data_IF_106470064013
#
_entry.id   IF_106470064013
#
_cell.length_a   1.000
_cell.length_b   1.000
_cell.length_c   1.000
_cell.angle_alpha   90.00
_cell.angle_beta   90.00
_cell.angle_gamma   90.00
#
_symmetry.space_group_name_H-M   'P 1'
#
loop_
_entity.id
_entity.type
_entity.pdbx_description
1 polymer ?
#
# COMPACT_ATOMS: atom_id res chain seq x y z
N UNK A 1 12.01 -10.09 5.83
CA UNK A 1 11.44 -9.11 6.16
C UNK A 1 10.33 -8.51 6.26
N UNK A 2 10.09 -8.23 4.82
CA UNK A 2 8.40 -7.73 4.24
C UNK A 2 7.54 -9.38 4.26
N UNK A 3 8.10 -10.31 4.73
CA UNK A 3 7.55 -11.70 4.62
C UNK A 3 6.41 -12.25 5.63
N UNK A 4 6.83 -11.34 7.01
CA UNK A 4 6.22 -11.47 8.72
C UNK A 4 4.49 -10.57 8.12
N UNK A 5 4.74 -9.78 7.72
CA UNK A 5 2.99 -8.53 6.91
C UNK A 5 2.13 -9.06 6.45
N UNK A 6 2.58 -10.97 5.40
CA UNK A 6 1.92 -11.45 4.72
C UNK A 6 1.49 -12.29 5.58
N UNK A 7 1.83 -13.34 6.69
CA UNK A 7 1.15 -14.50 7.46
C UNK A 7 -0.22 -14.61 7.83
N UNK A 8 -1.19 -13.85 7.08
CA UNK A 8 -2.02 -13.77 7.41
C UNK A 8 -3.22 -14.74 6.18
N UNK A 9 -3.08 -15.90 6.06
CA UNK A 9 -3.69 -17.23 5.40
C UNK A 9 -4.97 -16.19 4.76
N UNK A 10 -5.31 -15.62 5.34
CA UNK A 10 -6.54 -15.05 5.34
C UNK A 10 -6.84 -14.07 3.91
N UNK A 11 -5.84 -13.24 4.43
CA UNK A 11 -5.61 -11.86 2.97
C UNK A 11 -5.32 -12.80 1.47
N UNK A 12 -4.30 -13.91 1.73
CA UNK A 12 -4.32 -14.91 0.32
C UNK A 12 -5.58 -15.58 -0.41
N UNK A 13 -6.12 -16.11 0.39
CA UNK A 13 -7.34 -16.52 0.05
C UNK A 13 -8.94 -15.65 -0.51
N UNK A 14 -8.62 -14.25 0.12
CA UNK A 14 -9.30 -12.92 -0.26
C UNK A 14 -8.70 -12.90 -1.62
N UNK A 15 -7.89 -12.68 -2.20
CA UNK A 15 -7.21 -12.06 -3.29
C UNK A 15 -7.86 -12.81 -4.54
N UNK A 16 -7.34 -14.35 -3.92
CA UNK A 16 -7.82 -15.27 -5.11
C UNK A 16 -9.26 -15.49 -5.73
N UNK A 17 -9.92 -14.85 -5.01
CA UNK A 17 -11.66 -14.67 -5.64
C UNK A 17 -11.92 -13.19 -6.28
N UNK A 18 -11.03 -12.91 -7.39
CA UNK A 18 -11.08 -11.70 -7.86
C UNK A 18 -11.87 -12.37 -9.66
N UNK A 19 -13.02 -11.61 -9.79
CA UNK A 19 -13.53 -12.34 -11.01
C UNK A 19 -12.44 -12.05 -12.39
N UNK A 20 -12.19 -13.20 -12.56
CA UNK A 20 -11.70 -13.07 -14.38
C UNK A 20 -12.72 -12.50 -15.46
N UNK A 21 -12.40 -10.99 -15.40
CA UNK A 21 -13.30 -9.95 -16.43
C UNK A 21 -12.45 -8.39 -16.89
N UNK A 22 -12.33 -8.43 -17.87
CA UNK A 22 -11.88 -7.47 -18.67
C UNK A 22 -11.47 -6.19 -18.16
N UNK A 23 -10.54 -5.76 -18.98
CA UNK A 23 -10.00 -4.20 -18.73
C UNK A 23 -11.49 -3.33 -18.92
N UNK A 24 -11.67 -3.25 -17.45
CA UNK A 24 -12.83 -1.72 -17.39
C UNK A 24 -11.86 -0.71 -17.19
N UNK A 25 -11.83 0.30 -17.61
CA UNK A 25 -11.26 1.56 -17.63
C UNK A 25 -11.28 2.31 -16.52
N UNK A 26 -10.04 2.65 -15.47
CA UNK A 26 -10.16 3.47 -14.13
C UNK A 26 -11.59 4.05 -14.66
N UNK A 27 -12.55 4.28 -13.41
CA UNK A 27 -14.13 4.94 -13.64
C UNK A 27 -13.45 6.37 -13.16
N UNK A 28 -13.83 7.37 -14.39
CA UNK A 28 -14.18 8.94 -14.25
C UNK A 28 -14.25 9.14 -12.97
N UNK A 29 -13.31 10.19 -12.45
CA UNK A 29 -13.55 10.35 -10.93
C UNK A 29 -14.98 11.34 -10.55
N UNK A 30 -16.08 11.38 -11.73
CA UNK A 30 -17.13 11.83 -11.07
C UNK A 30 -18.31 11.18 -11.00
N UNK A 31 -17.81 9.70 -10.76
CA UNK A 31 -19.33 9.05 -10.11
C UNK A 31 -18.68 8.75 -8.93
N UNK A 32 -20.16 9.19 -7.60
CA UNK A 32 -20.19 9.13 -6.47
C UNK A 32 -20.35 7.66 -6.76
N UNK A 33 -19.53 6.80 -5.92
CA UNK A 33 -19.00 5.27 -5.75
C UNK A 33 -21.39 5.54 -4.95
N UNK A 34 -21.87 4.40 -5.19
CA UNK A 34 -23.59 4.51 -4.78
C UNK A 34 -23.50 3.92 -3.63
N UNK A 35 -22.50 4.16 -2.58
CA UNK A 35 -22.67 3.47 -0.57
C UNK A 35 -23.54 4.33 -0.63
N UNK A 36 -25.05 4.11 0.05
CA UNK A 36 -25.65 4.69 0.56
C UNK A 36 -25.83 5.90 1.65
N UNK A 37 -24.64 6.75 1.81
CA UNK A 37 -24.06 7.87 2.51
C UNK A 37 -22.89 7.69 2.90
N UNK A 38 -22.29 9.01 3.91
CA UNK A 38 -21.27 9.65 4.23
C UNK A 38 -20.94 8.15 4.84
N UNK A 39 -19.32 7.85 4.78
CA UNK A 39 -18.91 6.51 5.99
C UNK A 39 -18.05 6.92 6.83
N UNK A 40 -18.07 6.70 8.30
CA UNK A 40 -17.15 6.51 9.10
C UNK A 40 -15.79 6.80 9.06
N UNK A 41 -15.71 5.50 8.05
CA UNK A 41 -13.50 4.70 7.97
C UNK A 41 -13.93 4.29 6.48
N UNK A 42 -13.11 5.00 5.40
CA UNK A 42 -12.06 4.57 4.81
C UNK A 42 -10.77 3.83 4.48
N UNK A 43 -11.10 2.75 4.30
CA UNK A 43 -9.74 2.00 4.40
C UNK A 43 -9.08 1.52 2.82
N UNK A 44 -7.62 1.80 2.74
CA UNK A 44 -6.53 1.64 1.84
C UNK A 44 -5.53 1.21 1.66
N UNK A 45 -5.59 -0.23 1.92
CA UNK A 45 -4.09 -0.65 2.70
C UNK A 45 -3.65 -1.64 0.96
N UNK A 46 -2.56 -1.79 1.73
CA UNK A 46 -1.53 -2.65 0.23
C UNK A 46 -0.76 -1.69 -0.89
N UNK A 47 -0.65 -0.44 0.09
CA UNK A 47 -0.23 0.66 -0.79
C UNK A 47 -1.44 1.21 -1.86
N UNK A 48 -2.76 0.68 -2.53
CA UNK A 48 -3.32 0.26 -3.46
C UNK A 48 -3.91 1.84 -4.13
N UNK A 49 -3.20 2.88 -3.21
CA UNK A 49 -3.30 4.21 -4.11
C UNK A 49 -2.26 4.41 -4.49
N UNK A 50 -1.11 3.87 -4.62
CA UNK A 50 0.21 4.08 -5.49
C UNK A 50 0.36 3.73 -6.84
N UNK A 51 -0.78 3.28 -7.31
CA UNK A 51 -1.00 3.54 -9.11
C UNK A 51 -1.59 4.23 -9.38
N UNK A 52 -1.10 5.95 -8.77
CA UNK A 52 -1.51 7.63 -8.81
C UNK A 52 0.07 8.08 -9.02
N UNK A 53 0.29 8.11 -10.57
CA UNK A 53 1.35 8.06 -10.64
C UNK A 53 1.87 10.16 -10.66
N UNK A 54 0.87 10.91 -10.83
CA UNK A 54 1.26 12.37 -10.59
C UNK A 54 0.23 12.76 -8.77
N UNK A 55 1.01 13.92 -8.72
CA UNK A 55 0.53 14.34 -7.12
C UNK A 55 -1.26 14.82 -7.66
N UNK A 56 -0.80 15.59 -9.21
CA UNK A 56 -2.93 16.07 -9.12
C UNK A 56 -3.77 14.63 -9.55
N UNK A 57 -3.31 13.56 -9.53
CA UNK A 57 -4.29 12.38 -9.67
C UNK A 57 -4.27 11.98 -8.21
N UNK A 58 -3.58 11.80 -7.66
CA UNK A 58 -3.22 11.33 -5.89
C UNK A 58 -4.24 12.25 -5.06
N UNK A 59 -4.14 13.68 -5.13
CA UNK A 59 -4.88 14.47 -4.40
C UNK A 59 -6.19 14.46 -4.88
N UNK A 60 -6.50 14.34 -6.43
CA UNK A 60 -7.77 13.93 -6.49
C UNK A 60 -8.30 12.79 -5.63
N UNK A 61 -7.28 12.09 -6.03
CA UNK A 61 -8.22 10.46 -5.03
C UNK A 61 -8.80 11.06 -4.30
N UNK A 62 -7.43 11.94 -3.18
CA UNK A 62 -7.92 11.91 -1.59
C UNK A 62 -9.39 12.75 -1.26
N UNK A 63 -9.64 14.24 -2.29
CA UNK A 63 -10.48 14.99 -2.38
C UNK A 63 -11.58 14.02 -2.55
N UNK A 64 -11.50 13.16 -3.35
CA UNK A 64 -13.03 12.19 -3.88
C UNK A 64 -12.94 11.15 -2.76
N UNK A 65 -12.37 10.82 -1.88
CA UNK A 65 -12.41 9.98 -0.36
C UNK A 65 -13.09 10.71 0.67
N UNK A 66 -12.16 12.28 0.77
CA UNK A 66 -12.96 12.88 1.85
C UNK A 66 -13.98 13.33 1.38
N UNK A 67 -14.59 13.95 0.34
CA UNK A 67 -16.30 14.01 -0.27
C UNK A 67 -16.92 12.84 0.42
N UNK A 68 -16.85 11.74 0.58
CA UNK A 68 -17.78 10.46 0.66
C UNK A 68 -17.26 9.80 2.21
N UNK A 69 -16.35 10.52 3.24
CA UNK A 69 -16.61 10.36 4.49
C UNK A 69 -17.51 11.53 5.23
N UNK A 70 -18.21 10.99 5.97
CA UNK A 70 -18.67 11.81 7.63
C UNK A 70 -18.10 13.00 7.98
N UNK A 71 -18.74 13.89 8.99
CA UNK A 71 -18.08 14.75 9.27
C UNK A 71 -16.72 14.67 10.25
N UNK A 72 -16.44 13.34 11.24
CA UNK A 72 -15.53 13.15 11.69
C UNK A 72 -15.11 11.65 11.22
N UNK A 73 -15.03 11.62 9.85
CA UNK A 73 -14.74 10.06 8.97
C UNK A 73 -13.50 10.41 9.10
N UNK A 74 -12.51 9.06 9.40
CA UNK A 74 -11.38 8.86 8.93
C UNK A 74 -10.92 8.08 7.76
N UNK A 75 -9.42 8.57 6.99
CA UNK A 75 -9.32 8.06 6.07
C UNK A 75 -8.00 7.02 6.46
N UNK A 76 -8.09 6.04 6.24
CA UNK A 76 -6.89 5.18 7.01
C UNK A 76 -6.32 4.11 5.62
N UNK A 77 -4.60 4.45 5.55
CA UNK A 77 -3.72 4.39 4.46
C UNK A 77 -2.71 3.35 5.54
N UNK A 78 -1.70 2.96 4.57
CA UNK A 78 -0.42 2.14 4.87
C UNK A 78 0.69 2.74 3.77
N UNK A 79 1.77 2.86 4.00
CA UNK A 79 3.06 3.13 3.38
C UNK A 79 4.52 2.68 3.69
N UNK A 80 4.81 2.18 2.66
CA UNK A 80 6.20 1.41 2.69
C UNK A 80 7.46 2.16 2.57
N UNK A 81 8.75 2.25 2.83
CA UNK A 81 10.10 2.76 2.45
C UNK A 81 10.98 1.92 3.13
N UNK A 82 12.24 2.95 2.87
CA UNK A 82 13.78 2.65 3.21
C UNK A 82 14.50 2.37 2.84
N UNK A 83 16.06 2.26 2.98
CA UNK A 83 17.07 1.98 2.15
C UNK A 83 17.14 1.19 0.52
N UNK A 84 16.16 -0.11 1.06
CA UNK A 84 16.54 -1.07 0.19
C UNK A 84 15.46 -0.55 -0.65
N UNK A 85 14.31 -0.05 -0.66
CA UNK A 85 13.30 0.25 -0.84
C UNK A 85 13.09 0.63 -3.08
N UNK A 86 14.42 1.10 -3.21
CA UNK A 86 14.63 1.72 -4.09
C UNK A 86 15.44 0.93 -5.02
N UNK A 87 16.30 -0.62 -4.42
CA UNK A 87 16.44 -1.20 -4.74
C UNK A 87 16.01 -2.89 -6.25
N UNK A 88 16.42 -3.22 -7.01
CA UNK A 88 15.74 -4.49 -7.74
C UNK A 88 16.07 -5.72 -6.53
N UNK A 89 15.63 -6.05 -6.50
CA UNK A 89 15.32 -7.80 -5.48
C UNK A 89 14.10 -7.98 -5.70
N UNK A 90 14.58 -9.44 -4.86
CA UNK A 90 13.54 -10.73 -5.11
C UNK A 90 13.75 -11.43 -4.00
N UNK A 91 12.42 -11.31 -3.28
CA UNK A 91 12.50 -11.32 -1.97
C UNK A 91 11.29 -12.98 -1.88
N UNK A 92 11.79 -13.97 -1.26
CA UNK A 92 11.53 -15.69 -1.20
C UNK A 92 10.56 -16.14 -0.13
N UNK A 93 9.92 -16.44 -0.17
CA UNK A 93 9.08 -17.08 1.46
C UNK A 93 8.17 -18.29 1.28
N UNK A 94 9.19 -19.08 1.48
CA UNK A 94 8.72 -20.66 1.87
C UNK A 94 7.64 -20.81 2.86
N UNK A 95 6.48 -21.36 1.94
CA UNK A 95 5.31 -21.81 2.85
C UNK A 95 4.71 -23.70 2.65
N UNK A 96 4.02 -23.89 3.61
CA UNK A 96 3.87 -25.42 3.25
C UNK A 96 3.75 -26.21 1.73
N UNK A 97 3.26 -25.27 1.21
CA UNK A 97 2.48 -25.61 -0.32
C UNK A 97 3.07 -25.04 -1.42
N UNK A 98 3.75 -24.13 -1.15
CA UNK A 98 4.51 -22.73 -2.31
C UNK A 98 5.32 -21.94 -1.94
N UNK A 99 6.21 -21.28 -2.46
CA UNK A 99 7.22 -20.37 -2.53
C UNK A 99 6.48 -19.16 -3.03
N UNK A 100 6.07 -18.43 -2.21
CA UNK A 100 5.46 -16.92 -2.18
C UNK A 100 7.22 -16.27 -2.98
N UNK A 101 6.96 -15.23 -4.05
CA UNK A 101 8.25 -14.57 -4.54
C UNK A 101 7.70 -13.01 -5.26
N UNK A 102 8.68 -12.51 -4.11
CA UNK A 102 8.18 -11.07 -4.60
C UNK A 102 9.65 -10.63 -5.30
N UNK A 103 9.00 -9.76 -6.75
CA UNK A 103 10.27 -9.26 -7.49
C UNK A 103 10.37 -7.87 -7.64
N UNK A 104 10.64 -6.88 -7.39
CA UNK A 104 10.95 -5.51 -7.83
C UNK A 104 11.84 -5.41 -8.86
N UNK A 105 11.30 -5.28 -10.06
CA UNK A 105 11.96 -5.43 -11.21
C UNK A 105 12.91 -3.95 -12.05
N UNK A 106 12.23 -2.31 -11.33
CA UNK A 106 12.26 -1.64 -12.27
C UNK A 106 12.02 -0.74 -10.99
N UNK A 107 13.22 0.53 -11.05
CA UNK A 107 12.94 1.79 -10.25
C UNK A 107 13.44 2.95 -10.87
N UNK A 108 12.75 3.96 -11.23
CA UNK A 108 12.99 5.46 -12.36
C UNK A 108 13.26 6.21 -10.85
N UNK A 109 14.51 7.15 -10.98
CA UNK A 109 14.64 7.80 -9.76
C UNK A 109 14.63 9.14 -10.37
N UNK A 110 13.93 9.53 -11.24
CA UNK A 110 13.14 11.11 -11.84
C UNK A 110 11.92 10.87 -11.83
N UNK A 111 11.03 9.72 -11.74
CA UNK A 111 9.53 9.65 -11.27
C UNK A 111 9.29 9.24 -10.54
N UNK A 112 9.70 8.08 -9.49
CA UNK A 112 9.62 7.08 -8.62
C UNK A 112 8.83 6.11 -9.04
N UNK A 113 8.81 6.00 -10.51
CA UNK A 113 8.16 5.12 -10.81
C UNK A 113 8.25 3.10 -10.50
N UNK A 114 7.99 2.60 -9.76
CA UNK A 114 8.72 1.28 -10.01
C UNK A 114 7.69 0.16 -10.38
N UNK A 115 8.56 -0.73 -10.58
CA UNK A 115 7.61 -1.98 -11.51
C UNK A 115 8.00 -3.57 -10.21
N UNK A 116 6.83 -3.79 -9.82
CA UNK A 116 6.69 -5.28 -8.82
C UNK A 116 5.82 -6.52 -9.82
N UNK A 117 6.55 -7.26 -9.01
CA UNK A 117 5.52 -8.81 -9.16
C UNK A 117 5.34 -9.71 -8.47
N UNK A 118 4.13 -10.30 -8.28
CA UNK A 118 3.95 -11.58 -7.32
C UNK A 118 4.09 -13.07 -8.23
N UNK A 119 4.51 -13.95 -7.90
CA UNK A 119 4.67 -15.19 -8.32
C UNK A 119 4.62 -16.41 -7.34
N UNK A 120 3.75 -17.55 -7.48
CA UNK A 120 3.77 -18.36 -7.13
C UNK A 120 4.51 -19.83 -7.52
N UNK A 121 5.63 -20.35 -6.86
CA UNK A 121 5.89 -21.76 -7.14
C UNK A 121 5.60 -23.07 -6.38
N UNK A 122 5.48 -23.89 -6.61
CA UNK A 122 5.48 -25.20 -6.44
C UNK A 122 5.93 -26.52 -6.19
N UNK A 123 5.58 -27.20 -5.28
CA UNK A 123 6.75 -28.68 -4.99
C UNK A 123 6.52 -29.32 -6.50
N UNK A 124 5.62 -29.57 -7.45
CA UNK A 124 5.86 -30.21 -8.73
C UNK A 124 6.31 -29.66 -9.42
N UNK A 125 6.85 -28.33 -9.52
CA UNK A 125 7.90 -27.42 -10.11
C UNK A 125 6.52 -26.36 -11.09
N UNK A 126 5.67 -26.65 -10.91
CA UNK A 126 4.51 -25.97 -11.65
C UNK A 126 5.04 -24.50 -11.15
N UNK A 127 4.60 -23.34 -11.80
CA UNK A 127 4.78 -21.80 -11.62
C UNK A 127 3.41 -21.24 -12.07
N UNK A 128 2.83 -19.78 -11.35
CA UNK A 128 1.73 -18.86 -11.73
C UNK A 128 3.19 -17.68 -11.71
N UNK A 129 3.45 -17.35 -13.20
CA UNK A 129 4.71 -16.32 -13.23
C UNK A 129 4.25 -15.46 -13.97
N UNK A 130 3.76 -13.54 -14.14
CA UNK A 130 3.29 -13.38 -13.02
C UNK A 130 1.96 -13.91 -12.51
N UNK A 131 1.61 -13.78 -11.10
CA UNK A 131 0.49 -14.21 -10.57
C UNK A 131 -0.45 -12.37 -10.71
N UNK A 132 0.88 -11.86 -9.91
CA UNK A 132 0.25 -10.20 -10.12
C UNK A 132 1.75 -9.31 -10.42
N UNK A 133 1.01 -8.28 -10.95
CA UNK A 133 1.95 -7.33 -11.81
C UNK A 133 1.54 -5.89 -11.27
N UNK A 134 2.58 -5.29 -10.64
CA UNK A 134 2.04 -3.50 -9.89
C UNK A 134 3.05 -2.56 -10.77
N UNK A 135 2.57 -1.39 -10.87
CA UNK A 135 3.00 -0.26 -11.34
C UNK A 135 2.67 0.61 -10.81
N UNK A 136 3.60 1.14 -9.82
CA UNK A 136 3.41 1.56 -8.69
C UNK A 136 4.16 3.50 -8.84
N UNK A 137 3.90 4.46 -8.38
CA UNK A 137 4.68 5.51 -7.77
C UNK A 137 5.11 5.09 -6.33
N UNK A 138 6.71 5.16 -6.11
CA UNK A 138 7.02 5.25 -4.75
C UNK A 138 7.06 6.65 -3.77
N UNK A 139 5.92 6.83 -2.77
CA UNK A 139 5.73 8.14 -2.25
C UNK A 139 6.50 8.51 -1.16
N UNK A 140 6.88 9.46 -0.72
CA UNK A 140 7.43 9.77 0.06
C UNK A 140 6.38 9.99 1.14
N UNK A 141 6.02 9.91 2.57
CA UNK A 141 5.58 10.30 3.66
C UNK A 141 5.23 11.77 3.83
N UNK A 142 6.31 12.31 3.45
CA UNK A 142 6.03 14.03 3.14
C UNK A 142 5.09 14.53 1.91
N UNK A 143 5.02 14.01 0.99
CA UNK A 143 4.31 13.98 0.07
C UNK A 143 2.40 13.56 -0.13
N UNK A 144 2.66 12.39 0.67
CA UNK A 144 1.46 11.56 1.21
C UNK A 144 0.73 12.51 2.21
N UNK A 145 1.83 13.12 3.39
CA UNK A 145 0.82 14.02 4.09
C UNK A 145 0.53 15.34 3.56
N UNK A 146 1.15 15.94 2.61
CA UNK A 146 1.06 17.36 1.90
C UNK A 146 -0.61 17.34 1.22
N UNK A 147 -0.42 16.10 0.35
CA UNK A 147 -1.46 15.94 -0.22
C UNK A 147 -2.70 15.86 0.33
N UNK A 148 -2.83 15.18 1.42
CA UNK A 148 -3.89 15.10 2.48
C UNK A 148 -4.12 16.19 2.76
N UNK A 149 -2.98 17.27 3.39
CA UNK A 149 -3.97 18.01 3.73
C UNK A 149 -4.00 19.45 2.65
N UNK A 150 -3.64 19.55 1.53
CA UNK A 150 -4.58 19.96 0.30
C UNK A 150 -5.26 19.55 -0.14
N UNK A 151 -5.51 18.28 0.02
CA UNK A 151 -6.85 17.51 -0.19
C UNK A 151 -8.16 18.22 0.81
N UNK A 152 -7.84 18.94 2.04
CA UNK A 152 -8.37 19.09 3.39
C UNK A 152 -8.54 18.10 4.44
N UNK A 153 -7.84 17.53 4.41
CA UNK A 153 -7.95 16.67 5.37
C UNK A 153 -7.33 17.39 6.65
N UNK A 154 -8.13 17.23 7.70
CA UNK A 154 -7.70 18.58 9.00
C UNK A 154 -6.40 18.34 9.87
N UNK A 155 -6.10 17.13 9.96
CA UNK A 155 -5.43 16.44 10.85
C UNK A 155 -5.04 15.06 10.50
N UNK A 156 -3.30 14.75 9.97
CA UNK A 156 -2.67 13.62 9.35
C UNK A 156 -1.89 13.00 10.34
N UNK A 157 -1.96 11.53 10.52
CA UNK A 157 -1.23 11.20 11.77
C UNK A 157 -0.76 9.81 10.77
N UNK A 158 0.86 10.01 11.36
CA UNK A 158 1.56 8.46 11.26
C UNK A 158 1.84 7.93 12.21
N UNK A 159 1.46 6.95 12.08
CA UNK A 159 1.80 5.56 13.05
C UNK A 159 2.64 4.57 12.52
N UNK A 160 3.51 4.54 13.49
CA UNK A 160 5.08 4.16 13.89
C UNK A 160 5.08 3.00 14.27
N UNK A 161 5.63 1.48 13.77
CA UNK A 161 5.67 0.37 14.41
C UNK A 161 6.77 0.18 15.53
N UNK A 162 6.74 -0.31 16.50
CA UNK A 162 7.87 -0.23 17.47
C UNK A 162 8.38 -1.99 17.29
N UNK A 163 9.48 -1.81 17.21
CA UNK A 163 10.90 -3.05 16.84
C UNK A 163 11.27 -3.71 18.47
N UNK A 164 11.09 -4.69 18.71
CA UNK A 164 12.05 -5.18 19.36
C UNK A 164 13.70 -5.13 19.62
N UNK A 165 14.38 -5.80 20.32
CA UNK A 165 15.56 -5.22 20.35
C UNK A 165 16.25 -5.97 18.92
N UNK A 166 15.49 -7.26 18.74
CA UNK A 166 16.37 -8.28 17.30
C UNK A 166 15.73 -7.26 16.18
N UNK A 167 15.39 -6.33 15.87
CA UNK A 167 14.73 -5.31 15.06
C UNK A 167 13.09 -6.16 14.36
N UNK A 168 12.87 -6.83 14.74
CA UNK A 168 11.44 -7.61 14.08
C UNK A 168 10.38 -6.58 14.36
N UNK A 169 9.12 -6.14 13.84
CA UNK A 169 7.73 -5.46 14.30
C UNK A 169 7.03 -6.34 15.16
N UNK A 170 6.79 -5.61 16.41
CA UNK A 170 5.85 -5.88 17.45
C UNK A 170 4.25 -5.89 17.74
N UNK A 171 3.71 -5.41 16.29
CA UNK A 171 2.35 -5.05 15.93
C UNK A 171 2.51 -3.77 16.89
N UNK A 172 2.99 -3.31 17.22
CA UNK A 172 2.48 -2.03 18.16
C UNK A 172 3.18 -0.65 17.53
N UNK A 173 1.97 -0.09 17.30
CA UNK A 173 2.01 1.64 16.57
C UNK A 173 2.05 2.81 17.60
N UNK A 174 2.90 3.45 17.43
CA UNK A 174 3.19 5.09 18.49
C UNK A 174 3.43 6.29 17.35
N UNK A 175 2.89 7.34 17.77
CA UNK A 175 3.06 8.80 17.16
C UNK A 175 4.53 9.19 16.95
N UNK A 176 5.18 8.92 16.19
CA UNK A 176 6.75 9.49 16.12
C UNK A 176 6.74 10.76 16.34
N UNK A 177 7.98 11.61 16.69
CA UNK A 177 8.25 12.99 16.15
C UNK A 177 9.23 12.94 15.71
N UNK A 178 10.19 11.33 15.29
CA UNK A 178 11.35 11.19 14.33
C UNK A 178 10.92 9.89 13.94
N UNK A 179 10.98 9.27 13.42
CA UNK A 179 11.70 8.16 12.39
C UNK A 179 12.92 7.80 12.43
N UNK A 180 13.82 6.46 12.24
CA UNK A 180 15.08 6.43 11.56
C UNK A 180 14.85 5.77 10.17
N UNK A 181 15.56 6.24 9.56
CA UNK A 181 15.30 5.70 7.98
C UNK A 181 16.34 3.92 8.18
N UNK A 182 15.22 3.13 8.04
CA UNK A 182 15.93 1.86 8.20
C UNK A 182 15.71 0.90 6.94
N UNK A 183 16.70 -0.06 7.08
CA UNK A 183 16.66 -0.70 5.78
C UNK A 183 15.21 -0.70 4.73
N UNK A 184 14.14 -1.38 5.61
CA UNK A 184 12.79 -1.30 4.76
C UNK A 184 11.91 -0.98 6.49
N UNK A 185 10.87 -0.16 6.27
CA UNK A 185 9.76 0.34 7.40
C UNK A 185 8.47 0.47 6.79
N UNK A 186 7.71 0.30 7.71
CA UNK A 186 6.36 -0.18 7.35
C UNK A 186 5.41 1.04 8.79
N UNK A 187 4.24 2.10 8.11
CA UNK A 187 4.09 3.36 8.65
C UNK A 187 2.40 3.11 8.46
N UNK A 188 1.58 3.21 8.93
CA UNK A 188 0.25 3.45 8.87
C UNK A 188 -0.11 5.05 8.69
N UNK A 189 -0.76 5.50 8.22
CA UNK A 189 -1.43 6.73 7.98
C UNK A 189 -3.03 7.18 8.40
N UNK A 190 -3.09 7.53 9.48
CA UNK A 190 -4.95 8.05 9.65
C UNK A 190 -5.12 9.46 9.40
N UNK A 191 -6.12 10.05 8.40
CA UNK A 191 -6.14 11.21 7.90
C UNK A 191 -7.78 11.63 8.80
N UNK A 192 -7.91 12.60 9.07
CA UNK A 192 -9.36 12.81 10.10
C UNK A 192 -9.95 13.90 8.66
N UNK A 193 -11.41 14.32 8.37
CA UNK A 193 -11.69 14.81 7.71
C UNK A 193 -11.69 16.43 7.91
#
# INVERSE_FOLDING_TARGET
MLADVYDDERLARRQLKWPRGGRRGIPSPTRRCGVGGPVALAVALNFSYWIFKTRVELRRYFEVVRSNLGPEGVLFLDAFGGLDVPQIDENRVEHEDFTYVWRQRDYDVLSHDFECGISFEFDDGSEINPAFTYSWRLWSLVEIRELLEEAGFSKVNLFWERNDPEGEGTGRFYLPKRAENEHVWWTYIAAEK
#
